data_IF_926161805498
#
_entry.id   IF_926161805498
#
_cell.length_a   1.000
_cell.length_b   1.000
_cell.length_c   1.000
_cell.angle_alpha   90.00
_cell.angle_beta   90.00
_cell.angle_gamma   90.00
#
_symmetry.space_group_name_H-M   'P 1'
#
loop_
_entity.id
_entity.type
_entity.pdbx_description
1 polymer ?
#
# COMPACT_ATOMS: atom_id res chain seq x y z
N UNK A 1 19.23 -49.16 56.41
CA UNK A 1 19.11 -47.69 56.02
C UNK A 1 19.63 -46.88 55.13
N UNK A 2 20.13 -47.76 53.84
CA UNK A 2 20.41 -46.99 52.69
C UNK A 2 19.62 -47.26 51.20
N UNK A 3 19.26 -48.05 51.26
CA UNK A 3 17.73 -47.62 50.04
C UNK A 3 17.16 -46.77 50.15
N UNK A 4 16.26 -46.07 51.31
CA UNK A 4 15.67 -45.42 51.71
C UNK A 4 16.44 -43.67 50.62
N UNK A 5 18.05 -43.32 51.26
CA UNK A 5 18.27 -42.64 50.75
C UNK A 5 19.09 -42.52 49.06
N UNK A 6 18.70 -43.86 48.61
CA UNK A 6 19.37 -44.27 47.16
C UNK A 6 17.84 -43.92 46.72
N UNK A 7 16.57 -44.03 47.48
CA UNK A 7 15.44 -43.76 46.46
C UNK A 7 15.22 -42.36 46.16
N UNK A 8 15.27 -41.34 47.59
CA UNK A 8 15.16 -40.08 47.22
C UNK A 8 15.95 -39.48 46.59
N UNK A 9 17.41 -40.03 46.11
CA UNK A 9 18.33 -39.11 45.40
C UNK A 9 18.11 -39.52 43.64
N UNK A 10 17.39 -40.68 43.68
CA UNK A 10 17.07 -41.04 42.30
C UNK A 10 15.80 -40.14 42.25
N UNK A 11 14.69 -39.87 43.04
CA UNK A 11 13.88 -38.31 42.86
C UNK A 11 14.37 -37.47 42.80
N UNK A 12 15.05 -36.84 43.59
CA UNK A 12 15.71 -35.61 43.48
C UNK A 12 16.71 -35.42 42.14
N UNK A 13 17.07 -36.24 41.95
CA UNK A 13 17.78 -35.85 39.87
C UNK A 13 16.53 -36.18 39.13
N UNK A 14 15.26 -36.71 39.44
CA UNK A 14 14.57 -36.64 37.73
C UNK A 14 13.57 -35.85 38.06
N UNK A 15 13.35 -35.22 39.18
CA UNK A 15 12.67 -33.88 39.25
C UNK A 15 13.95 -32.51 38.87
N UNK A 16 15.28 -32.57 38.78
CA UNK A 16 16.16 -31.81 38.66
C UNK A 16 16.60 -31.72 36.90
N UNK A 17 15.90 -32.99 36.71
CA UNK A 17 16.11 -33.26 34.92
C UNK A 17 14.65 -32.49 34.49
N UNK A 18 13.70 -32.79 34.88
CA UNK A 18 12.42 -32.21 34.16
C UNK A 18 12.46 -30.56 34.67
N UNK A 19 12.85 -30.08 35.10
CA UNK A 19 13.19 -28.92 35.66
C UNK A 19 14.31 -28.35 34.74
N UNK A 20 15.15 -28.71 34.56
CA UNK A 20 16.58 -28.71 33.20
C UNK A 20 15.63 -28.69 31.55
N UNK A 21 14.78 -29.39 31.45
CA UNK A 21 14.08 -29.45 30.29
C UNK A 21 12.84 -28.11 30.17
N UNK A 22 12.04 -27.97 31.61
CA UNK A 22 11.73 -26.82 31.41
C UNK A 22 12.30 -25.68 30.94
N UNK A 23 13.58 -25.11 31.34
CA UNK A 23 14.75 -24.19 30.68
C UNK A 23 14.42 -23.75 29.51
N UNK A 24 14.20 -25.08 28.32
CA UNK A 24 14.88 -25.36 26.74
C UNK A 24 13.63 -24.81 26.49
N UNK A 25 12.39 -24.65 27.37
CA UNK A 25 10.88 -24.04 26.40
C UNK A 25 11.19 -22.78 26.77
N UNK A 26 11.55 -22.17 27.91
CA UNK A 26 11.82 -20.65 28.49
C UNK A 26 12.87 -19.92 27.18
N UNK A 27 14.27 -20.77 26.74
CA UNK A 27 15.22 -20.48 25.85
C UNK A 27 14.56 -20.32 24.57
N UNK A 28 13.25 -21.28 23.97
CA UNK A 28 12.77 -21.48 22.66
C UNK A 28 12.07 -20.34 22.73
N UNK A 29 10.99 -19.71 23.65
CA UNK A 29 10.36 -18.72 23.83
C UNK A 29 11.39 -17.36 23.55
N UNK A 30 11.96 -17.48 24.22
CA UNK A 30 13.26 -16.14 24.01
C UNK A 30 13.72 -16.19 22.68
N UNK A 31 13.85 -17.14 22.31
CA UNK A 31 14.16 -17.07 20.60
C UNK A 31 13.03 -16.97 19.57
N UNK A 32 11.85 -16.89 19.79
CA UNK A 32 10.97 -16.57 19.17
C UNK A 32 10.74 -14.89 19.57
N UNK A 33 10.70 -14.87 20.32
CA UNK A 33 10.33 -13.32 21.01
C UNK A 33 11.86 -12.60 20.51
N UNK A 34 12.77 -13.04 20.03
CA UNK A 34 14.07 -11.87 19.43
C UNK A 34 13.57 -12.09 17.50
N UNK A 35 13.33 -13.73 17.33
CA UNK A 35 12.67 -13.53 15.80
C UNK A 35 11.63 -12.74 15.20
N UNK A 36 10.92 -12.50 16.53
CA UNK A 36 9.86 -11.45 15.97
C UNK A 36 9.82 -10.20 15.90
N UNK A 37 10.82 -9.69 17.24
CA UNK A 37 11.29 -8.58 17.44
C UNK A 37 12.44 -8.06 16.04
N UNK A 38 13.14 -8.97 15.36
CA UNK A 38 13.88 -9.01 14.41
C UNK A 38 13.05 -8.89 13.43
N UNK A 39 12.05 -9.49 12.80
CA UNK A 39 10.98 -8.69 11.74
C UNK A 39 10.21 -7.99 12.05
N UNK A 40 9.23 -7.34 12.81
CA UNK A 40 8.99 -6.03 13.26
C UNK A 40 9.96 -4.89 12.43
N UNK A 41 11.09 -5.02 13.46
CA UNK A 41 12.78 -3.92 13.16
C UNK A 41 12.35 -3.54 11.17
N UNK A 42 12.61 -4.89 10.79
CA UNK A 42 12.28 -4.92 8.89
C UNK A 42 10.86 -4.58 8.55
N UNK A 43 10.06 -4.83 9.28
CA UNK A 43 8.68 -4.67 8.81
C UNK A 43 8.65 -2.90 8.85
N UNK A 44 8.58 -2.61 9.71
CA UNK A 44 9.43 -0.96 10.04
C UNK A 44 9.54 -0.10 9.15
N UNK A 45 10.91 -0.56 8.67
CA UNK A 45 12.04 -0.13 7.88
C UNK A 45 11.08 -0.01 6.43
N UNK A 46 10.55 -1.17 5.92
CA UNK A 46 9.88 -1.43 5.04
C UNK A 46 8.94 -0.51 4.94
N UNK A 47 7.78 -0.05 5.72
CA UNK A 47 6.99 0.77 5.92
C UNK A 47 6.95 2.28 6.02
N UNK A 48 8.12 2.52 6.72
CA UNK A 48 8.51 3.88 6.52
C UNK A 48 9.22 4.99 5.04
N UNK A 49 9.84 3.17 4.22
CA UNK A 49 9.98 3.78 2.95
C UNK A 49 8.94 3.95 2.02
N UNK A 50 8.19 2.73 2.40
CA UNK A 50 6.70 2.79 1.54
C UNK A 50 5.84 4.28 1.84
N UNK A 51 5.99 5.05 2.80
CA UNK A 51 5.66 6.33 3.04
C UNK A 51 6.28 7.04 2.77
N UNK A 52 7.93 6.93 2.67
CA UNK A 52 8.13 8.22 1.86
C UNK A 52 7.98 8.03 -0.05
N UNK A 53 8.30 7.16 -0.04
CA UNK A 53 7.90 6.30 -2.02
C UNK A 53 6.34 7.33 -1.99
N UNK A 54 5.06 6.91 -1.29
CA UNK A 54 4.26 7.35 -1.32
C UNK A 54 3.60 9.06 -1.16
N UNK A 55 4.84 9.40 -0.59
CA UNK A 55 5.02 10.77 0.01
C UNK A 55 5.53 11.75 -1.33
N UNK A 56 6.66 10.97 -2.18
CA UNK A 56 6.96 11.98 -3.04
C UNK A 56 6.12 11.52 -4.31
N UNK A 57 5.65 10.30 -4.52
CA UNK A 57 4.75 9.85 -5.79
C UNK A 57 3.65 11.14 -5.47
N UNK A 58 2.85 11.24 -4.76
CA UNK A 58 2.16 12.28 -4.46
C UNK A 58 2.72 13.76 -4.67
N UNK A 59 3.86 14.36 -4.44
CA UNK A 59 4.03 15.73 -4.79
C UNK A 59 4.54 15.47 -6.23
N UNK A 60 5.04 14.79 -7.17
CA UNK A 60 5.47 14.37 -8.33
C UNK A 60 4.10 14.63 -8.52
N UNK A 61 3.12 13.99 -8.71
CA UNK A 61 1.52 13.93 -9.33
C UNK A 61 1.03 15.36 -9.30
N UNK A 62 1.07 16.18 -7.80
CA UNK A 62 0.73 17.53 -7.62
C UNK A 62 1.31 18.05 -8.64
N UNK A 63 2.80 18.25 -8.80
CA UNK A 63 3.22 19.27 -10.13
C UNK A 63 3.01 18.99 -11.70
N UNK A 64 3.28 17.23 -12.13
CA UNK A 64 2.62 16.93 -12.76
C UNK A 64 0.97 17.90 -13.54
N UNK A 65 0.16 17.84 -12.18
CA UNK A 65 -1.32 18.65 -12.52
C UNK A 65 -0.95 19.41 -12.74
N UNK A 66 -0.39 20.27 -11.59
CA UNK A 66 -0.41 21.87 -12.08
C UNK A 66 0.34 22.46 -13.18
N UNK A 67 1.35 21.55 -13.95
CA UNK A 67 2.06 21.58 -15.08
C UNK A 67 1.40 20.98 -16.31
N UNK A 68 0.31 20.40 -16.24
CA UNK A 68 -0.69 20.24 -16.96
C UNK A 68 -1.71 21.23 -17.34
N UNK A 69 -2.11 21.79 -15.86
CA UNK A 69 -2.93 22.85 -15.89
C UNK A 69 -2.47 24.17 -16.62
N UNK A 70 -1.42 24.24 -16.38
CA UNK A 70 -0.65 25.41 -17.50
C UNK A 70 -0.51 25.51 -18.97
N UNK A 71 -0.02 24.04 -18.87
CA UNK A 71 -0.55 23.99 -20.51
C UNK A 71 -1.81 23.92 -21.45
N UNK A 72 -2.70 23.45 -20.56
CA UNK A 72 -4.13 23.90 -20.70
C UNK A 72 -4.28 25.19 -20.70
N UNK A 73 -3.77 25.73 -20.40
CA UNK A 73 -3.92 27.80 -20.15
C UNK A 73 -3.51 27.91 -21.63
N UNK A 74 -2.46 27.55 -21.65
CA UNK A 74 -1.77 28.32 -22.29
C UNK A 74 -2.26 27.87 -24.26
N UNK A 75 -2.78 26.62 -24.23
CA UNK A 75 -3.58 26.27 -25.13
C UNK A 75 -4.71 26.85 -25.91
N UNK A 76 -5.76 26.91 -24.46
CA UNK A 76 -6.65 28.06 -24.70
C UNK A 76 -6.33 29.73 -25.17
N UNK A 77 -5.23 30.26 -24.12
CA UNK A 77 -4.62 31.13 -24.75
C UNK A 77 -4.26 31.54 -26.35
N UNK A 78 -3.33 30.34 -26.97
CA UNK A 78 -3.14 30.48 -27.82
C UNK A 78 -4.75 30.44 -28.71
N UNK A 79 -5.48 29.59 -28.58
CA UNK A 79 -7.25 29.54 -29.32
C UNK A 79 -7.75 30.72 -29.55
N UNK A 80 -7.39 31.87 -28.55
CA UNK A 80 -7.95 32.83 -28.54
C UNK A 80 -6.93 33.67 -29.41
N UNK A 81 -6.25 33.32 -30.11
CA UNK A 81 -5.35 34.53 -30.85
C UNK A 81 -5.25 34.68 -32.05
N UNK A 82 -4.79 34.85 -33.18
CA UNK A 82 -4.63 35.09 -34.56
C UNK A 82 -3.67 34.74 -35.44
N UNK A 83 -3.32 33.48 -36.10
CA UNK A 83 -2.66 32.91 -37.01
C UNK A 83 -2.12 34.07 -37.82
N UNK A 84 -0.97 34.24 -38.35
CA UNK A 84 -0.72 35.56 -39.87
C UNK A 84 -0.14 34.62 -40.56
N UNK A 85 -0.66 33.73 -41.24
CA UNK A 85 0.27 32.89 -42.62
C UNK A 85 1.36 34.07 -42.76
N UNK A 86 2.79 33.48 -43.11
CA UNK A 86 3.62 34.41 -43.16
C UNK A 86 3.80 34.48 -44.96
N UNK A 87 3.43 33.61 -45.36
CA UNK A 87 3.69 33.73 -47.35
C UNK A 87 2.14 34.35 -48.11
N UNK A 88 1.20 34.34 -47.10
CA UNK A 88 0.18 35.54 -47.93
C UNK A 88 -0.68 36.34 -46.68
N UNK A 89 -0.40 36.66 -45.98
CA UNK A 89 -0.68 37.57 -44.55
C UNK A 89 -2.23 37.18 -44.55
N UNK A 90 -2.91 36.13 -44.56
CA UNK A 90 -4.25 35.97 -44.50
C UNK A 90 -3.51 35.79 -42.78
N UNK A 91 -4.68 36.59 -41.94
CA UNK A 91 -5.17 36.25 -40.45
C UNK A 91 -6.39 34.77 -40.73
N UNK A 92 -5.90 33.47 -40.06
CA UNK A 92 -6.86 32.24 -39.71
C UNK A 92 -6.62 32.27 -37.90
N UNK A 93 -8.43 32.07 -37.55
CA UNK A 93 -8.28 32.08 -35.94
C UNK A 93 -7.61 31.03 -35.59
N UNK A 94 -6.83 30.90 -34.55
CA UNK A 94 -5.77 29.92 -33.88
C UNK A 94 -6.99 28.67 -33.43
N UNK A 95 -8.21 28.76 -33.23
CA UNK A 95 -9.33 27.88 -32.15
C UNK A 95 -9.19 27.16 -33.44
N UNK A 96 -9.19 26.93 -34.60
CA UNK A 96 -9.47 26.19 -35.58
C UNK A 96 -7.98 25.17 -36.21
N UNK A 97 -7.40 25.68 -35.66
CA UNK A 97 -6.16 24.79 -35.56
C UNK A 97 -6.24 23.27 -34.97
N UNK A 98 -5.50 22.99 -36.10
CA UNK A 98 -5.78 21.17 -35.59
C UNK A 98 -5.27 20.47 -33.85
N UNK A 99 -4.38 21.11 -33.18
CA UNK A 99 -3.57 20.97 -32.45
C UNK A 99 -4.72 21.72 -31.09
N UNK A 100 -5.31 22.58 -31.47
CA UNK A 100 -6.43 23.13 -30.32
C UNK A 100 -7.90 22.29 -30.32
N UNK A 101 -8.39 21.50 -31.60
CA UNK A 101 -9.30 20.96 -31.87
C UNK A 101 -8.94 19.07 -30.90
N UNK A 102 -7.65 18.89 -31.92
CA UNK A 102 -7.77 17.85 -30.93
C UNK A 102 -7.36 17.51 -29.45
N UNK A 103 -6.71 18.57 -28.88
CA UNK A 103 -6.70 18.91 -27.37
C UNK A 103 -7.66 18.93 -26.60
N UNK A 104 -9.27 19.68 -27.15
CA UNK A 104 -10.10 20.04 -26.75
C UNK A 104 -10.79 18.86 -26.84
N UNK A 105 -10.91 17.79 -27.50
CA UNK A 105 -11.09 16.23 -27.58
C UNK A 105 -10.62 15.76 -26.99
N UNK A 106 -9.35 15.75 -26.15
CA UNK A 106 -9.02 15.01 -25.59
C UNK A 106 -9.19 14.75 -23.67
N UNK A 107 -9.59 13.73 -23.43
CA UNK A 107 -9.88 13.79 -22.24
C UNK A 107 -8.76 13.42 -21.11
N UNK A 108 -8.44 13.93 -20.31
CA UNK A 108 -7.47 14.08 -19.37
C UNK A 108 -7.75 12.76 -18.36
N UNK A 109 -7.27 11.56 -18.72
CA UNK A 109 -7.34 10.31 -17.86
C UNK A 109 -7.66 10.72 -16.18
N UNK A 110 -9.03 10.41 -15.95
CA UNK A 110 -8.96 10.75 -14.36
C UNK A 110 -8.40 9.58 -13.74
N UNK A 111 -7.53 10.19 -12.60
CA UNK A 111 -6.83 9.87 -11.97
C UNK A 111 -7.57 8.47 -11.22
N UNK A 112 -8.89 8.89 -10.81
CA UNK A 112 -9.84 8.81 -9.85
C UNK A 112 -10.09 7.03 -10.15
N UNK A 113 -10.02 6.46 -11.65
CA UNK A 113 -10.04 5.33 -11.77
C UNK A 113 -8.80 4.14 -10.96
N UNK A 114 -7.71 4.96 -11.61
CA UNK A 114 -6.90 4.51 -10.99
C UNK A 114 -6.34 4.45 -9.24
N UNK A 115 -7.03 5.92 -8.62
CA UNK A 115 -6.94 5.38 -7.44
C UNK A 115 -8.02 4.35 -6.75
N UNK A 116 -9.15 4.08 -7.35
CA UNK A 116 -9.98 3.55 -6.83
C UNK A 116 -9.69 1.88 -7.08
N UNK A 117 -8.52 1.63 -8.18
CA UNK A 117 -8.39 0.52 -8.21
C UNK A 117 -6.98 0.13 -7.03
N UNK A 118 -6.64 0.94 -7.23
CA UNK A 118 -5.20 1.14 -5.68
C UNK A 118 -6.00 0.86 -4.23
N UNK A 119 -7.24 1.44 -4.11
CA UNK A 119 -7.79 0.97 -3.17
C UNK A 119 -8.12 -0.12 -3.19
N UNK A 120 -8.89 -0.63 -3.92
CA UNK A 120 -8.88 -2.21 -4.13
C UNK A 120 -8.18 -2.91 -3.76
N UNK A 121 -6.98 -2.75 -4.51
CA UNK A 121 -5.87 -3.73 -4.10
C UNK A 121 -5.68 -3.36 -2.79
N UNK A 122 -5.70 -2.30 -2.41
CA UNK A 122 -5.50 -2.37 -0.76
C UNK A 122 -6.27 -3.13 0.13
N UNK A 123 -7.43 -2.96 -0.07
CA UNK A 123 -8.45 -3.66 0.49
C UNK A 123 -8.89 -5.47 0.84
N UNK A 124 -8.33 -5.69 -0.89
CA UNK A 124 -7.75 -7.09 -1.18
C UNK A 124 -6.29 -7.87 -0.13
N UNK A 125 -5.42 -6.90 -0.34
CA UNK A 125 -4.54 -7.30 1.13
C UNK A 125 -4.43 -7.24 2.01
N UNK A 126 -5.34 -6.61 2.24
CA UNK A 126 -5.77 -6.51 3.73
C UNK A 126 -6.70 -8.15 4.24
N UNK A 127 -7.69 -8.31 3.07
CA UNK A 127 -8.71 -9.92 3.23
C UNK A 127 -7.49 -11.02 2.95
N UNK A 128 -6.43 -10.84 2.05
CA UNK A 128 -5.50 -12.00 2.27
C UNK A 128 -5.08 -12.53 3.83
N UNK A 129 -4.08 -10.89 4.18
CA UNK A 129 -4.16 -10.85 5.44
C UNK A 129 -4.57 -11.18 6.72
N UNK A 130 -5.86 -10.81 6.58
CA UNK A 130 -7.33 -11.51 7.61
C UNK A 130 -7.08 -13.14 7.59
N UNK A 131 -6.87 -13.56 6.12
CA UNK A 131 -7.47 -14.94 5.93
C UNK A 131 -5.76 -15.90 6.41
N UNK A 132 -4.62 -15.18 6.35
CA UNK A 132 -3.82 -15.96 6.72
C UNK A 132 -2.95 -15.52 8.17
N UNK A 133 -3.41 -14.82 8.42
CA UNK A 133 -3.56 -14.89 10.48
C UNK A 133 -4.06 -15.81 10.85
N UNK A 134 -2.87 -16.74 11.20
CA UNK A 134 -3.54 -17.92 12.26
C UNK A 134 -4.26 -17.56 13.44
N UNK A 135 -5.84 -17.15 13.29
CA UNK A 135 -7.34 -17.11 14.21
C UNK A 135 -6.90 -16.54 15.60
N UNK A 136 -5.98 -15.73 16.00
CA UNK A 136 -5.27 -15.59 17.24
C UNK A 136 -5.34 -13.94 17.36
N UNK A 137 -6.62 -13.17 16.18
CA UNK A 137 -6.92 -11.93 15.79
C UNK A 137 -8.52 -11.68 16.05
N UNK A 138 -8.98 -11.23 17.62
CA UNK A 138 -10.17 -10.90 17.89
C UNK A 138 -11.10 -10.35 16.79
N UNK A 139 -10.60 -9.70 15.90
CA UNK A 139 -11.31 -9.56 14.55
C UNK A 139 -11.33 -11.01 13.75
N UNK A 140 -12.74 -11.01 13.22
CA UNK A 140 -12.86 -11.99 12.52
C UNK A 140 -13.88 -11.32 11.45
N UNK A 141 -12.95 -10.76 10.48
CA UNK A 141 -13.50 -9.69 9.16
C UNK A 141 -14.51 -10.49 8.48
N UNK A 142 -15.70 -10.02 8.19
CA UNK A 142 -16.64 -11.05 6.62
C UNK A 142 -15.93 -10.61 5.45
N UNK A 143 -15.11 -11.72 5.21
CA UNK A 143 -13.98 -11.42 3.77
C UNK A 143 -14.76 -11.32 2.75
N UNK A 144 -15.86 -11.77 2.31
CA UNK A 144 -16.99 -11.59 1.51
C UNK A 144 -17.42 -10.60 1.23
N UNK A 145 -18.05 -9.73 2.28
CA UNK A 145 -18.18 -8.49 2.45
C UNK A 145 -17.04 -7.59 2.15
N UNK A 146 -15.51 -7.48 2.12
CA UNK A 146 -14.67 -6.99 2.47
C UNK A 146 -14.47 -6.92 0.76
N UNK A 147 -14.17 -8.22 0.44
CA UNK A 147 -14.14 -8.41 -1.21
C UNK A 147 -15.12 -7.92 -1.97
N UNK A 148 -16.35 -7.51 -2.12
CA UNK A 148 -17.70 -6.82 -2.52
C UNK A 148 -17.44 -5.68 -2.16
N UNK A 149 -16.55 -4.85 -0.98
CA UNK A 149 -16.02 -3.63 -1.13
C UNK A 149 -15.54 -3.05 -1.95
N UNK A 150 -14.48 -3.70 -1.82
CA UNK A 150 -13.21 -3.55 -2.90
C UNK A 150 -13.83 -3.76 -4.54
N UNK A 151 -14.48 -4.57 -4.76
CA UNK A 151 -14.99 -4.62 -6.24
C UNK A 151 -16.21 -3.25 -6.54
N UNK A 152 -16.62 -2.61 -5.30
CA UNK A 152 -17.83 -1.69 -5.59
C UNK A 152 -16.44 -0.27 -5.38
N UNK A 153 -15.04 -0.14 -5.26
CA UNK A 153 -14.03 1.03 -5.34
C UNK A 153 -13.99 1.12 -6.49
N UNK A 154 -13.87 -0.07 -7.38
CA UNK A 154 -13.56 -0.14 -8.78
C UNK A 154 -14.69 0.60 -9.85
N UNK A 155 -15.80 -0.09 -9.21
CA UNK A 155 -17.26 0.58 -10.22
C UNK A 155 -17.20 2.57 -9.93
N UNK A 156 -16.57 2.99 -8.82
CA UNK A 156 -16.26 4.22 -8.55
C UNK A 156 -17.51 4.87 -8.04
N UNK A 157 -17.69 3.89 -7.36
CA UNK A 157 -19.07 3.70 -5.78
C UNK A 157 -18.27 4.62 -5.03
N UNK A 158 -18.29 6.38 -5.09
CA UNK A 158 -17.77 6.98 -3.91
C UNK A 158 -18.27 6.72 -2.44
N UNK A 159 -17.21 5.94 -1.59
CA UNK A 159 -17.68 6.52 0.36
C UNK A 159 -17.71 8.11 0.35
#
# INVERSE_FOLDING_TARGET
>A
MNNQSNSEIIKATREFRDVMTADTAIIEIAKMLSTSADRLDVTTAALREKTRQCDALAEANQQLAAENAGLKEIIEQHANSIAVCPNCSHEEPCETDDIVSSYRNMETPTTAAAIAEVQAQGVEMFAAFCSTANSGHEIHPDIEEIMLFAAELRKGAAV
#
